data_IF_491711454206
#
_entry.id   IF_491711454206
#
_cell.length_a   1.000
_cell.length_b   1.000
_cell.length_c   1.000
_cell.angle_alpha   90.00
_cell.angle_beta   90.00
_cell.angle_gamma   90.00
#
_symmetry.space_group_name_H-M   'P 1'
#
loop_
_entity.id
_entity.type
_entity.pdbx_description
1 polymer ?
#
# COMPACT_ATOMS: atom_id res chain seq x y z
N UNK A 1 24.70 30.45 17.78
CA UNK A 1 25.38 30.24 16.37
C UNK A 1 24.91 29.26 15.84
N UNK A 2 23.85 29.58 14.94
CA UNK A 2 23.71 28.90 13.75
C UNK A 2 24.13 28.48 12.66
N UNK A 3 24.25 27.42 12.12
CA UNK A 3 25.30 26.99 10.90
C UNK A 3 24.38 27.01 9.43
N UNK A 4 24.55 28.46 9.17
CA UNK A 4 24.18 28.24 7.83
C UNK A 4 24.42 26.91 6.82
N UNK A 5 23.03 26.04 6.41
CA UNK A 5 23.88 24.88 5.79
C UNK A 5 23.81 25.52 4.36
N UNK A 6 25.08 25.11 3.47
CA UNK A 6 24.77 25.28 2.37
C UNK A 6 24.21 24.58 1.15
N UNK A 7 23.26 25.06 0.57
CA UNK A 7 22.74 24.34 -0.29
C UNK A 7 23.26 24.15 -1.61
N UNK A 8 23.50 22.80 -1.92
CA UNK A 8 23.76 22.69 -3.35
C UNK A 8 23.71 23.37 -4.39
N UNK A 9 24.23 24.14 -4.54
CA UNK A 9 23.91 25.04 -5.89
C UNK A 9 23.90 24.06 -7.15
N UNK A 10 22.82 23.79 -7.45
CA UNK A 10 23.25 23.50 -8.92
C UNK A 10 23.63 24.17 -9.68
N UNK A 11 24.99 23.74 -10.73
CA UNK A 11 25.66 24.71 -11.14
C UNK A 11 25.01 24.79 -12.96
N UNK A 12 24.04 23.73 -13.17
CA UNK A 12 23.58 23.65 -14.90
C UNK A 12 22.64 24.92 -14.90
N UNK A 13 23.71 25.27 -16.00
CA UNK A 13 22.19 26.98 -16.28
C UNK A 13 21.35 26.47 -16.99
N UNK A 14 20.05 27.32 -16.76
CA UNK A 14 19.08 27.17 -17.11
C UNK A 14 18.68 27.38 -19.38
N UNK A 15 19.92 27.90 -19.65
CA UNK A 15 20.63 27.93 -21.23
C UNK A 15 20.86 26.51 -21.74
N UNK A 16 22.20 25.53 -20.54
CA UNK A 16 22.26 24.00 -21.12
C UNK A 16 20.95 23.53 -20.47
N UNK A 17 20.31 23.91 -19.66
CA UNK A 17 19.01 23.02 -19.65
C UNK A 17 17.97 23.03 -20.50
N UNK A 18 17.97 23.97 -21.87
CA UNK A 18 16.98 23.93 -22.53
C UNK A 18 17.87 23.90 -24.02
N UNK A 19 18.66 24.24 -24.42
CA UNK A 19 19.02 24.81 -25.59
C UNK A 19 19.71 23.57 -26.34
N UNK A 20 20.19 22.07 -25.75
CA UNK A 20 20.55 20.87 -26.05
C UNK A 20 19.48 19.93 -26.60
N UNK A 21 18.41 19.95 -26.61
CA UNK A 21 17.31 19.46 -26.86
C UNK A 21 16.86 19.39 -28.81
N UNK A 22 17.72 18.88 -29.19
CA UNK A 22 17.19 17.96 -30.55
C UNK A 22 15.39 17.03 -30.14
N UNK A 23 14.62 18.12 -30.73
CA UNK A 23 13.01 17.19 -30.33
C UNK A 23 13.22 16.18 -31.13
N UNK A 24 13.34 14.91 -31.69
CA UNK A 24 12.98 14.33 -32.46
C UNK A 24 11.36 13.54 -31.93
N UNK A 25 10.54 14.42 -32.64
CA UNK A 25 9.15 13.86 -32.38
C UNK A 25 8.82 12.46 -32.98
N UNK A 26 9.84 11.50 -33.46
CA UNK A 26 9.53 10.12 -33.79
C UNK A 26 8.46 9.59 -33.09
N UNK A 27 7.09 8.91 -33.78
CA UNK A 27 5.83 8.15 -32.90
C UNK A 27 6.94 6.71 -32.64
N UNK A 28 6.99 6.11 -31.51
CA UNK A 28 7.20 4.81 -31.10
C UNK A 28 6.20 3.92 -30.93
N UNK A 29 6.11 3.13 -30.88
CA UNK A 29 5.17 1.90 -30.62
C UNK A 29 5.67 1.20 -29.36
N UNK A 30 4.80 0.68 -28.29
CA UNK A 30 5.38 0.68 -26.58
C UNK A 30 4.23 -0.20 -26.58
N UNK A 31 4.14 -1.58 -26.67
CA UNK A 31 3.09 -2.87 -26.47
C UNK A 31 3.48 -3.01 -24.70
N UNK A 32 2.52 -2.69 -23.92
CA UNK A 32 2.23 -3.32 -22.66
C UNK A 32 0.90 -4.61 -22.93
N UNK A 33 1.73 -5.55 -22.65
CA UNK A 33 0.10 -6.59 -22.83
C UNK A 33 0.10 -6.84 -23.84
N UNK A 34 -1.70 -6.82 -23.55
CA UNK A 34 -2.14 -7.02 -25.00
C UNK A 34 -2.42 -5.73 -26.04
N UNK A 35 -1.87 -4.30 -25.66
CA UNK A 35 -2.05 -3.49 -26.37
C UNK A 35 -1.19 -2.64 -26.73
N UNK A 36 -1.13 -1.97 -27.67
CA UNK A 36 0.18 -1.38 -28.89
C UNK A 36 -0.17 0.22 -28.70
N UNK A 37 0.81 1.14 -27.63
CA UNK A 37 0.26 2.36 -27.66
C UNK A 37 1.37 3.35 -28.68
N UNK A 38 0.75 4.24 -29.23
CA UNK A 38 1.81 4.93 -30.18
C UNK A 38 2.15 6.44 -29.18
N UNK A 39 3.68 6.81 -28.61
CA UNK A 39 4.14 7.55 -27.92
C UNK A 39 5.23 8.37 -28.68
N UNK A 40 5.25 9.93 -28.16
CA UNK A 40 6.06 10.57 -28.77
C UNK A 40 7.66 9.93 -28.34
N UNK A 41 8.20 9.48 -28.63
CA UNK A 41 9.83 9.27 -28.11
C UNK A 41 10.13 10.21 -27.42
N UNK A 42 10.36 11.67 -27.70
CA UNK A 42 10.59 12.41 -26.74
C UNK A 42 10.29 12.71 -25.56
N UNK A 43 8.90 12.62 -25.28
CA UNK A 43 8.05 12.64 -24.20
C UNK A 43 8.87 11.83 -23.04
N UNK A 44 9.10 10.35 -23.46
CA UNK A 44 9.36 9.25 -22.88
C UNK A 44 11.30 9.41 -22.26
N UNK A 45 11.86 10.24 -23.38
CA UNK A 45 13.17 10.22 -23.16
C UNK A 45 13.47 11.06 -22.21
N UNK A 46 12.89 12.22 -22.31
CA UNK A 46 12.73 13.58 -21.58
C UNK A 46 12.79 13.04 -19.61
N UNK A 47 11.64 12.07 -19.58
CA UNK A 47 11.29 12.21 -18.02
C UNK A 47 11.72 10.48 -17.50
N UNK A 48 12.35 9.68 -18.54
CA UNK A 48 12.56 8.69 -18.10
C UNK A 48 13.76 8.34 -18.71
N UNK A 49 14.83 8.18 -17.49
CA UNK A 49 16.50 7.64 -18.01
C UNK A 49 16.59 6.20 -19.15
N UNK A 50 15.44 4.87 -18.09
CA UNK A 50 15.21 3.90 -19.24
C UNK A 50 14.73 3.81 -20.15
N UNK A 51 13.82 4.07 -20.95
CA UNK A 51 13.78 5.17 -22.47
C UNK A 51 14.30 5.59 -22.97
N UNK A 52 15.23 6.63 -22.27
CA UNK A 52 16.41 6.77 -22.31
C UNK A 52 17.68 6.20 -23.29
N UNK A 53 17.87 5.09 -22.27
CA UNK A 53 19.03 4.41 -22.82
C UNK A 53 18.28 2.72 -23.94
N UNK A 54 16.70 2.39 -23.43
CA UNK A 54 16.17 1.70 -24.19
C UNK A 54 16.31 2.62 -26.01
N UNK A 55 16.09 3.57 -26.12
CA UNK A 55 15.81 3.75 -27.33
C UNK A 55 16.93 3.91 -28.06
N UNK A 56 18.45 5.19 -27.07
CA UNK A 56 19.43 5.15 -27.25
C UNK A 56 20.38 3.56 -27.96
N UNK A 57 20.02 2.45 -27.24
CA UNK A 57 20.25 1.45 -28.15
C UNK A 57 19.62 0.81 -29.23
N UNK A 58 18.22 0.95 -29.17
CA UNK A 58 17.73 0.55 -30.37
C UNK A 58 17.54 1.34 -31.90
N UNK A 59 18.25 2.70 -31.61
CA UNK A 59 18.60 3.57 -33.10
C UNK A 59 19.75 3.19 -33.85
N UNK A 60 20.46 1.93 -32.67
CA UNK A 60 21.86 1.65 -33.58
C UNK A 60 21.81 0.82 -34.28
N UNK A 61 20.69 -0.09 -34.65
CA UNK A 61 20.55 -1.09 -35.37
C UNK A 61 19.36 -0.39 -36.28
N UNK A 62 19.27 0.63 -36.56
CA UNK A 62 18.47 0.89 -37.57
C UNK A 62 17.02 0.54 -37.96
N UNK A 63 16.05 -0.14 -37.05
CA UNK A 63 14.51 -0.72 -37.06
C UNK A 63 13.94 0.39 -36.47
N UNK A 64 12.67 0.14 -37.06
CA UNK A 64 11.14 0.40 -35.93
C UNK A 64 11.14 0.59 -34.73
N UNK A 65 11.35 1.21 -33.86
CA UNK A 65 11.68 1.13 -32.38
C UNK A 65 10.31 0.66 -32.08
N UNK A 66 9.53 -0.69 -31.99
CA UNK A 66 8.57 -1.48 -31.31
C UNK A 66 9.18 -1.92 -29.46
N UNK A 67 8.79 -1.45 -28.55
CA UNK A 67 9.26 -1.95 -27.59
C UNK A 67 8.18 -2.49 -26.51
N UNK A 68 8.75 -3.59 -26.05
CA UNK A 68 7.49 -4.80 -25.55
C UNK A 68 7.96 -4.24 -23.74
N UNK A 69 6.87 -4.30 -22.89
CA UNK A 69 7.02 -3.95 -21.22
C UNK A 69 6.22 -4.68 -21.09
N UNK A 70 6.64 -5.08 -19.93
CA UNK A 70 5.73 -6.21 -19.00
C UNK A 70 4.94 -5.94 -18.22
N UNK A 71 4.56 -4.33 -18.28
CA UNK A 71 3.33 -3.69 -17.33
C UNK A 71 2.32 -3.94 -17.68
N UNK A 72 1.24 -4.29 -16.66
CA UNK A 72 -0.02 -4.11 -17.63
C UNK A 72 -0.94 -3.38 -18.22
N UNK A 73 -1.39 -3.57 -19.04
CA UNK A 73 -1.79 -2.50 -19.95
C UNK A 73 -2.69 -1.33 -19.32
N UNK A 74 -3.08 -1.46 -18.10
CA UNK A 74 -4.22 -0.34 -17.66
C UNK A 74 -2.93 0.32 -16.60
N UNK A 75 -2.27 -0.27 -16.16
CA UNK A 75 -1.66 0.68 -15.06
C UNK A 75 -0.71 1.49 -16.12
N UNK A 76 0.04 0.83 -16.94
CA UNK A 76 0.96 1.80 -18.30
C UNK A 76 -0.10 2.52 -18.84
N UNK A 77 -1.81 2.63 -19.15
CA UNK A 77 -2.03 3.49 -19.63
C UNK A 77 -2.41 4.37 -19.10
N UNK A 78 -2.06 4.59 -17.33
CA UNK A 78 -3.01 5.29 -16.51
C UNK A 78 -1.58 6.63 -16.85
N UNK A 79 -0.32 5.42 -16.59
CA UNK A 79 0.76 6.15 -16.57
C UNK A 79 1.30 7.08 -18.16
N UNK A 80 0.80 6.53 -19.08
CA UNK A 80 0.82 7.44 -20.63
C UNK A 80 -0.12 8.76 -20.16
N UNK A 81 -1.21 8.64 -19.41
CA UNK A 81 -2.26 9.55 -18.95
C UNK A 81 -1.67 10.57 -18.68
N UNK A 82 -0.87 10.12 -17.37
CA UNK A 82 0.15 11.44 -17.16
C UNK A 82 1.47 12.27 -17.55
N UNK A 83 2.00 11.28 -18.73
CA UNK A 83 2.59 11.87 -19.71
C UNK A 83 2.08 13.00 -20.84
N UNK A 84 0.81 12.52 -20.65
CA UNK A 84 0.24 13.58 -21.59
C UNK A 84 -0.91 14.75 -21.03
N UNK A 85 -0.91 14.45 -20.09
CA UNK A 85 -1.71 15.46 -19.09
C UNK A 85 -0.89 16.41 -19.35
N UNK A 86 -1.96 17.90 -19.13
CA UNK A 86 -1.29 19.00 -18.90
C UNK A 86 -1.79 19.37 -17.21
N UNK A 87 -1.43 20.67 -17.07
CA UNK A 87 -1.60 20.94 -15.73
C UNK A 87 -2.97 20.77 -15.68
N UNK A 88 -4.32 21.36 -16.40
CA UNK A 88 -5.20 21.56 -16.34
C UNK A 88 -6.23 20.14 -16.34
N UNK A 89 -5.48 19.43 -17.07
CA UNK A 89 -6.31 18.20 -16.72
C UNK A 89 -5.54 17.30 -15.33
N UNK A 90 -4.43 17.67 -15.01
CA UNK A 90 -4.59 16.96 -14.19
C UNK A 90 -4.98 17.68 -12.43
N UNK A 91 -4.98 19.44 -12.68
CA UNK A 91 -5.77 19.93 -11.73
C UNK A 91 -7.59 19.61 -11.12
N UNK A 92 -8.10 19.17 -13.11
CA UNK A 92 -9.40 18.55 -12.98
C UNK A 92 -9.69 17.18 -12.15
N UNK A 93 -8.40 16.41 -12.81
CA UNK A 93 -8.86 15.13 -12.40
C UNK A 93 -8.51 15.22 -10.78
N UNK A 94 -8.23 15.52 -10.01
CA UNK A 94 -7.82 15.95 -8.28
C UNK A 94 -9.06 17.14 -7.66
N UNK A 95 -10.26 17.38 -8.85
CA UNK A 95 -11.06 17.96 -8.11
C UNK A 95 -12.30 16.72 -7.83
N UNK A 96 -11.92 15.59 -8.60
CA UNK A 96 -12.73 14.46 -7.58
C UNK A 96 -11.65 13.12 -6.94
N UNK A 97 -11.07 13.45 -5.90
CA UNK A 97 -10.43 12.72 -5.29
C UNK A 97 -11.13 11.82 -4.26
N UNK A 98 -10.63 10.62 -4.11
CA UNK A 98 -10.88 9.44 -2.85
C UNK A 98 -12.07 8.63 -4.10
N UNK A 99 -11.84 8.79 -5.49
CA UNK A 99 -12.65 7.49 -6.30
C UNK A 99 -11.77 6.27 -6.00
N UNK A 100 -12.13 5.50 -6.67
CA UNK A 100 -11.60 3.69 -6.68
C UNK A 100 -10.74 3.88 -8.55
N UNK A 101 -11.00 5.02 -8.98
CA UNK A 101 -10.40 5.18 -10.42
C UNK A 101 -9.37 6.44 -10.06
N UNK A 102 -9.52 7.26 -9.23
CA UNK A 102 -8.89 8.11 -8.60
C UNK A 102 -7.35 7.61 -7.72
N UNK A 103 -7.45 6.76 -7.24
CA UNK A 103 -6.60 5.93 -6.02
C UNK A 103 -5.45 5.30 -7.32
N UNK A 104 -6.39 4.45 -7.65
CA UNK A 104 -6.11 3.17 -8.80
C UNK A 104 -4.99 4.30 -9.76
N UNK A 105 -5.33 5.21 -10.50
CA UNK A 105 -4.78 6.24 -11.05
C UNK A 105 -3.05 6.30 -10.46
N UNK A 106 -3.41 6.91 -9.56
CA UNK A 106 -1.93 7.39 -9.13
C UNK A 106 -1.02 6.52 -8.58
N UNK A 107 -1.57 5.32 -7.92
CA UNK A 107 -0.86 4.23 -7.64
C UNK A 107 -0.35 3.40 -8.87
N UNK A 108 -1.01 3.82 -10.08
CA UNK A 108 -0.31 2.93 -11.51
C UNK A 108 1.02 3.91 -11.40
N UNK A 109 0.55 5.50 -12.35
CA UNK A 109 1.31 6.15 -12.20
C UNK A 109 2.40 6.57 -11.22
N UNK A 110 2.36 5.91 -9.97
CA UNK A 110 3.84 5.71 -9.19
C UNK A 110 4.48 4.07 -9.14
N UNK A 111 4.10 3.12 -9.58
CA UNK A 111 4.31 2.16 -9.56
C UNK A 111 5.24 1.64 -10.94
N UNK A 112 4.62 2.66 -12.18
CA UNK A 112 5.05 2.64 -13.52
C UNK A 112 6.58 3.36 -13.46
N UNK A 113 6.15 4.75 -12.85
CA UNK A 113 7.36 5.53 -13.03
C UNK A 113 8.40 5.10 -12.09
N UNK A 114 8.38 4.57 -11.01
CA UNK A 114 9.56 3.83 -9.99
C UNK A 114 10.32 2.77 -10.77
N UNK A 115 9.46 1.87 -11.74
CA UNK A 115 9.79 1.44 -12.63
C UNK A 115 11.07 1.75 -13.62
N UNK A 116 10.53 2.85 -14.12
CA UNK A 116 11.33 3.85 -15.48
C UNK A 116 11.91 4.75 -14.78
N UNK A 117 12.62 4.83 -13.40
CA UNK A 117 13.63 5.78 -12.75
C UNK A 117 13.20 6.92 -12.75
N UNK A 118 11.68 6.73 -12.57
CA UNK A 118 10.90 8.88 -12.89
C UNK A 118 10.53 9.24 -11.24
N UNK A 119 12.31 8.96 -10.37
CA UNK A 119 11.76 9.09 -8.88
C UNK A 119 10.78 10.21 -8.21
N UNK A 120 10.89 11.30 -9.13
CA UNK A 120 10.12 12.26 -8.70
C UNK A 120 8.57 12.06 -8.72
N UNK A 121 8.39 12.12 -10.33
CA UNK A 121 7.09 11.33 -10.52
C UNK A 121 6.27 10.50 -9.80
N UNK A 122 7.10 9.33 -9.11
CA UNK A 122 6.74 8.20 -8.41
C UNK A 122 6.55 8.41 -7.25
N UNK A 123 7.58 9.35 -6.32
CA UNK A 123 7.09 9.70 -4.84
C UNK A 123 6.11 10.73 -4.95
N UNK A 124 5.97 12.09 -6.42
CA UNK A 124 4.82 13.01 -6.10
C UNK A 124 3.63 11.94 -6.14
N UNK A 125 3.08 11.05 -7.02
CA UNK A 125 2.14 10.50 -7.29
C UNK A 125 1.79 9.50 -6.15
N UNK A 126 2.55 8.93 -5.49
CA UNK A 126 2.63 7.98 -4.21
C UNK A 126 2.67 8.74 -2.99
N UNK A 127 2.34 10.28 -3.17
CA UNK A 127 2.16 11.24 -2.01
C UNK A 127 0.59 11.46 -1.84
N UNK A 128 0.56 11.67 -3.12
CA UNK A 128 -1.44 12.01 -3.55
C UNK A 128 -1.98 10.63 -2.94
N UNK A 129 -1.76 9.41 -3.72
CA UNK A 129 -2.60 8.05 -3.26
C UNK A 129 -2.51 7.84 -1.72
N UNK A 130 -1.28 8.17 -1.21
CA UNK A 130 -1.18 8.28 0.55
C UNK A 130 -1.77 8.86 1.09
N UNK A 131 -1.91 10.40 0.91
CA UNK A 131 -2.95 11.60 1.33
C UNK A 131 -4.44 11.02 0.98
N UNK A 132 -4.36 10.63 0.15
CA UNK A 132 -6.15 10.31 -0.20
C UNK A 132 -6.53 9.22 0.57
N UNK A 133 -5.98 7.67 0.96
CA UNK A 133 -5.84 7.35 1.69
C UNK A 133 -5.95 7.10 3.08
N UNK A 134 -5.19 8.22 3.73
CA UNK A 134 -5.32 8.52 4.95
C UNK A 134 -6.25 9.54 5.08
N UNK A 135 -7.09 10.82 4.10
CA UNK A 135 -8.43 11.09 4.53
C UNK A 135 -9.30 10.39 4.54
N UNK A 136 -9.38 8.90 3.62
CA UNK A 136 -10.66 8.02 3.26
C UNK A 136 -10.64 7.34 4.85
N UNK A 137 -9.37 6.81 5.62
CA UNK A 137 -9.59 6.56 6.79
C UNK A 137 -9.84 7.25 8.06
N UNK A 138 -9.51 8.75 7.50
CA UNK A 138 -9.74 9.58 8.62
C UNK A 138 -11.26 9.86 8.78
N UNK A 139 -12.17 10.20 7.46
CA UNK A 139 -13.31 11.32 7.37
C UNK A 139 -14.40 10.59 7.03
N UNK A 140 -14.15 9.24 6.04
CA UNK A 140 -14.80 9.33 4.95
C UNK A 140 -15.32 7.28 5.60
N UNK A 141 -16.33 6.95 4.74
CA UNK A 141 -16.92 5.62 4.74
C UNK A 141 -16.13 5.18 3.75
N UNK A 142 -15.57 3.34 4.25
CA UNK A 142 -14.32 3.29 3.41
C UNK A 142 -14.90 1.45 3.22
N UNK A 143 -14.85 1.09 2.25
CA UNK A 143 -14.51 -0.77 1.76
C UNK A 143 -12.81 -0.88 2.59
N UNK A 144 -13.02 -1.78 3.92
CA UNK A 144 -11.53 -2.04 4.60
C UNK A 144 -10.54 -3.01 3.67
N UNK A 145 -11.31 -3.76 3.10
CA UNK A 145 -10.53 -4.60 1.76
C UNK A 145 -10.11 -3.83 0.88
N UNK A 146 -10.81 -2.73 0.39
CA UNK A 146 -9.70 -1.68 -0.75
C UNK A 146 -8.44 -0.97 0.15
N UNK A 147 -8.60 -0.41 0.97
CA UNK A 147 -8.00 0.35 1.87
C UNK A 147 -6.62 -0.39 2.83
N UNK A 148 -7.11 -1.90 2.62
CA UNK A 148 -5.84 -3.15 2.92
C UNK A 148 -4.99 -3.39 1.78
N UNK A 149 -5.59 -3.60 0.32
CA UNK A 149 -5.26 -4.04 -0.52
C UNK A 149 -3.97 -3.09 -0.86
N UNK A 150 -4.62 -1.72 -0.88
CA UNK A 150 -4.39 -0.91 -1.76
C UNK A 150 -2.80 -0.13 -0.81
N UNK A 151 -3.09 -0.68 0.27
CA UNK A 151 -2.08 -0.14 1.05
C UNK A 151 -0.57 -0.99 1.55
N UNK A 152 -1.15 -2.09 1.30
CA UNK A 152 -0.06 -3.41 0.96
C UNK A 152 0.31 -3.65 -0.27
N UNK A 153 -0.30 -3.16 -0.85
CA UNK A 153 0.54 -3.36 -2.59
C UNK A 153 1.88 -2.29 -2.84
N UNK A 154 2.19 -1.35 -1.55
CA UNK A 154 3.36 -0.66 -1.47
C UNK A 154 4.71 -1.06 -1.07
N UNK A 155 4.30 -2.66 -0.28
CA UNK A 155 5.54 -2.98 0.02
C UNK A 155 6.22 -3.50 -1.01
N UNK A 156 5.34 -4.23 -1.95
CA UNK A 156 5.51 -4.98 -3.05
C UNK A 156 6.60 -4.16 -3.78
N UNK A 157 6.21 -2.65 -4.02
CA UNK A 157 6.90 -2.06 -5.30
C UNK A 157 8.28 -1.14 -4.54
N UNK A 158 8.36 -0.74 -2.90
CA UNK A 158 9.53 0.34 -2.60
C UNK A 158 10.07 -0.79 -1.59
N UNK A 159 9.94 -1.82 -1.45
CA UNK A 159 10.45 -2.84 -0.19
C UNK A 159 9.65 -2.32 0.66
N UNK A 160 9.70 -3.63 1.90
CA UNK A 160 9.04 -3.61 3.05
C UNK A 160 9.70 -2.99 4.01
N UNK A 161 10.91 -2.48 3.83
CA UNK A 161 11.86 -1.11 5.10
C UNK A 161 11.32 0.05 4.17
N UNK A 162 10.52 0.53 3.31
CA UNK A 162 10.92 1.96 2.69
C UNK A 162 9.91 2.77 3.64
N UNK A 163 9.88 3.67 4.25
CA UNK A 163 8.90 4.89 4.67
C UNK A 163 7.89 5.06 4.34
N UNK A 164 7.64 4.94 3.00
CA UNK A 164 6.42 4.81 2.39
C UNK A 164 5.34 3.35 2.79
N UNK A 165 6.26 2.06 2.80
CA UNK A 165 5.58 0.62 2.94
C UNK A 165 5.09 1.02 4.81
N UNK A 166 6.26 1.54 5.78
CA UNK A 166 5.84 1.44 7.06
C UNK A 166 4.72 2.55 7.19
N UNK A 167 4.77 3.60 6.48
CA UNK A 167 3.14 4.53 6.42
C UNK A 167 1.83 3.90 5.97
N UNK A 168 2.25 2.99 4.85
CA UNK A 168 1.41 1.67 4.40
C UNK A 168 0.53 1.08 5.13
N UNK A 169 1.59 0.28 6.07
CA UNK A 169 0.80 -0.24 7.25
C UNK A 169 0.27 -0.05 8.72
N UNK A 170 0.95 1.52 8.83
CA UNK A 170 0.16 2.13 9.58
C UNK A 170 -1.45 2.60 9.56
N UNK A 171 -1.59 3.01 7.75
CA UNK A 171 -2.59 3.32 7.80
C UNK A 171 -3.69 1.89 7.61
N UNK A 172 -3.18 1.28 6.64
CA UNK A 172 -3.50 -0.28 7.12
C UNK A 172 -4.35 -0.55 8.82
N UNK A 173 -3.19 -0.87 9.68
CA UNK A 173 -3.91 -0.35 11.24
C UNK A 173 -5.09 0.43 11.41
N UNK A 174 -4.36 1.44 11.06
CA UNK A 174 -5.35 2.31 11.52
C UNK A 174 -7.07 2.57 10.77
N UNK A 175 -7.04 1.52 9.96
CA UNK A 175 -8.02 1.42 9.16
C UNK A 175 -9.06 0.00 9.96
N UNK A 176 -8.03 -0.81 10.14
CA UNK A 176 -8.19 -2.21 11.15
C UNK A 176 -9.22 -1.46 12.40
N UNK A 177 -8.46 -0.58 12.94
CA UNK A 177 -8.62 0.11 14.23
C UNK A 177 -10.02 0.29 14.50
N UNK A 178 -10.21 1.64 13.11
CA UNK A 178 -11.72 2.40 13.16
C UNK A 178 -12.38 1.54 12.93
N UNK A 179 -12.27 0.80 12.19
CA UNK A 179 -13.56 -0.21 11.70
C UNK A 179 -13.80 -1.22 12.73
N UNK A 180 -13.16 -1.62 13.72
CA UNK A 180 -12.92 -1.68 14.89
C UNK A 180 -13.34 -1.31 16.12
N UNK A 181 -13.80 0.25 16.26
CA UNK A 181 -14.27 1.16 17.18
C UNK A 181 -15.44 1.49 16.99
N UNK A 182 -15.63 1.79 15.52
CA UNK A 182 -16.05 2.89 15.57
C UNK A 182 -17.61 2.81 15.38
N UNK A 183 -18.92 2.19 15.92
CA UNK A 183 -19.77 1.36 15.69
C UNK A 183 -20.78 1.40 14.30
N UNK A 184 -19.22 0.59 13.30
CA UNK A 184 -19.39 0.65 12.06
C UNK A 184 -20.57 -0.11 11.51
N UNK A 185 -21.11 -0.23 10.88
CA UNK A 185 -22.03 -0.97 10.17
C UNK A 185 -21.28 -2.25 9.66
N UNK A 186 -21.25 -3.25 10.67
CA UNK A 186 -20.51 -4.74 10.78
C UNK A 186 -20.96 -5.59 9.10
N UNK A 187 -21.50 -4.90 8.08
CA UNK A 187 -21.99 -5.88 7.16
C UNK A 187 -20.90 -5.71 6.15
N UNK A 188 -21.43 -7.04 5.40
CA UNK A 188 -20.16 -6.64 3.89
C UNK A 188 -19.12 -5.88 4.04
N UNK A 189 -18.01 -6.61 3.49
CA UNK A 189 -16.97 -5.55 3.30
C UNK A 189 -16.27 -5.50 4.95
N UNK A 190 -15.61 -6.04 5.68
CA UNK A 190 -15.72 -5.67 7.39
C UNK A 190 -13.84 -6.66 7.83
N UNK A 191 -13.64 -6.66 8.59
CA UNK A 191 -11.90 -7.27 9.31
C UNK A 191 -11.95 -8.37 9.15
N UNK A 192 -13.19 -9.51 8.73
CA UNK A 192 -12.83 -10.72 8.67
C UNK A 192 -12.96 -11.02 7.18
N UNK A 193 -12.85 -10.07 6.82
CA UNK A 193 -13.23 -10.40 4.57
C UNK A 193 -11.47 -9.93 4.70
N UNK A 194 -11.05 -9.25 5.29
CA UNK A 194 -9.25 -8.89 5.13
C UNK A 194 -8.03 -9.85 5.84
N UNK A 195 -8.85 -10.80 6.80
CA UNK A 195 -7.87 -12.18 7.13
C UNK A 195 -7.17 -12.52 5.97
N UNK A 196 -8.08 -13.12 4.98
CA UNK A 196 -7.39 -14.17 3.80
C UNK A 196 -6.65 -13.47 3.10
N UNK A 197 -6.69 -11.78 2.98
CA UNK A 197 -5.65 -11.40 2.39
C UNK A 197 -4.31 -11.07 3.50
N UNK A 198 -4.58 -10.77 4.78
CA UNK A 198 -3.41 -10.58 5.27
C UNK A 198 -2.54 -11.81 5.49
N UNK A 199 -2.81 -12.78 5.81
CA UNK A 199 -2.70 -14.31 6.10
C UNK A 199 -1.61 -14.38 4.48
N UNK A 200 -2.55 -14.34 2.92
CA UNK A 200 -1.86 -14.63 1.62
C UNK A 200 -0.76 -14.11 1.33
N UNK A 201 0.00 -13.14 1.84
CA UNK A 201 0.49 -12.20 1.76
C UNK A 201 1.92 -12.00 2.84
N UNK A 202 1.63 -12.85 4.44
CA UNK A 202 1.96 -12.96 5.48
C UNK A 202 2.37 -11.47 5.85
N UNK A 203 1.69 -10.50 6.38
CA UNK A 203 1.41 -9.41 6.86
C UNK A 203 0.84 -9.90 8.40
N UNK A 204 1.79 -10.52 9.06
CA UNK A 204 1.71 -11.30 10.28
C UNK A 204 1.00 -10.43 11.09
N UNK A 205 2.02 -9.26 11.75
CA UNK A 205 1.71 -7.99 12.76
C UNK A 205 0.20 -7.57 12.08
N UNK A 206 -0.13 -7.52 10.61
CA UNK A 206 -1.55 -6.66 10.84
C UNK A 206 -2.25 -7.73 11.22
N UNK A 207 -1.89 -8.99 10.70
CA UNK A 207 -3.11 -10.14 11.04
C UNK A 207 -3.25 -10.41 12.40
N UNK A 208 -2.05 -10.53 13.38
CA UNK A 208 -2.49 -10.27 14.89
C UNK A 208 -2.92 -9.38 15.70
N UNK A 209 -2.96 -7.79 15.11
CA UNK A 209 -3.90 -7.04 14.54
C UNK A 209 -5.46 -6.72 14.89
N UNK A 210 -5.31 -7.82 13.75
CA UNK A 210 -7.01 -8.01 13.49
C UNK A 210 -7.61 -9.00 14.05
N UNK A 211 -7.29 -9.57 14.34
CA UNK A 211 -7.39 -11.07 15.35
C UNK A 211 -7.62 -10.31 16.74
N UNK A 212 -6.72 -9.60 17.50
CA UNK A 212 -6.97 -8.66 19.00
C UNK A 212 -8.16 -7.69 18.45
N UNK A 213 -8.50 -7.25 17.34
CA UNK A 213 -9.41 -6.48 17.06
C UNK A 213 -11.02 -7.29 17.09
N UNK A 214 -10.95 -8.14 16.58
CA UNK A 214 -11.98 -8.84 16.44
C UNK A 214 -12.28 -9.52 18.17
N UNK A 215 -11.45 -9.82 18.49
CA UNK A 215 -11.22 -10.47 20.30
C UNK A 215 -11.86 -9.74 21.07
N UNK A 216 -11.67 -8.46 20.57
CA UNK A 216 -11.62 -7.59 22.33
C UNK A 216 -12.36 -6.78 22.08
N UNK A 217 -13.20 -5.87 20.45
CA UNK A 217 -14.52 -4.76 20.17
C UNK A 217 -15.70 -5.94 19.68
N UNK A 218 -15.34 -7.22 19.66
CA UNK A 218 -16.41 -7.92 19.18
C UNK A 218 -16.96 -9.28 19.70
N UNK A 219 -16.93 -8.78 21.17
CA UNK A 219 -16.96 -9.92 21.56
C UNK A 219 -18.56 -11.05 21.36
N UNK A 220 -17.63 -12.11 21.01
CA UNK A 220 -18.76 -13.18 20.49
C UNK A 220 -19.50 -13.23 19.49
N UNK A 221 -19.37 -11.81 18.32
CA UNK A 221 -19.91 -12.26 17.26
C UNK A 221 -19.04 -12.74 16.17
N UNK A 222 -17.71 -12.77 15.91
CA UNK A 222 -16.44 -13.49 15.50
C UNK A 222 -16.99 -14.86 15.42
N UNK A 223 -17.08 -15.74 16.44
CA UNK A 223 -17.87 -16.56 16.90
C UNK A 223 -18.48 -17.46 16.19
N UNK A 224 -19.77 -16.86 15.75
CA UNK A 224 -20.73 -17.30 14.55
C UNK A 224 -20.66 -16.54 13.19
N UNK A 225 -19.74 -15.71 12.67
CA UNK A 225 -19.49 -15.14 11.65
C UNK A 225 -18.89 -16.03 10.90
N UNK A 226 -19.14 -16.94 9.33
CA UNK A 226 -19.08 -17.62 8.49
C UNK A 226 -18.05 -17.65 7.92
N UNK A 227 -17.63 -16.41 7.49
CA UNK A 227 -16.65 -15.86 6.89
C UNK A 227 -15.49 -16.13 7.39
N UNK A 228 -15.55 -16.40 8.92
CA UNK A 228 -14.23 -16.66 9.81
C UNK A 228 -13.48 -18.45 9.68
N UNK A 229 -12.76 -18.41 8.85
CA UNK A 229 -12.29 -19.77 8.73
C UNK A 229 -12.25 -20.06 10.66
N UNK A 230 -12.32 -22.23 10.30
CA UNK A 230 -12.14 -22.63 11.57
C UNK A 230 -10.61 -22.03 12.40
N UNK A 231 -9.75 -22.08 11.69
CA UNK A 231 -8.36 -21.84 11.88
C UNK A 231 -7.94 -20.60 12.22
N UNK A 232 -8.96 -19.65 11.84
CA UNK A 232 -9.04 -18.10 12.55
C UNK A 232 -9.41 -18.45 13.74
N UNK A 233 -10.78 -19.07 14.09
CA UNK A 233 -11.25 -19.22 15.04
C UNK A 233 -10.39 -19.88 16.11
N UNK A 234 -9.61 -20.66 15.92
CA UNK A 234 -8.87 -21.38 16.95
C UNK A 234 -7.29 -20.33 17.13
N UNK A 235 -6.65 -19.64 16.42
CA UNK A 235 -5.85 -18.54 16.28
C UNK A 235 -6.62 -17.46 17.54
N UNK A 236 -7.66 -16.69 17.62
CA UNK A 236 -8.01 -16.05 18.30
C UNK A 236 -9.12 -16.91 19.39
N UNK A 237 -8.86 -18.14 19.82
CA UNK A 237 -9.33 -18.89 21.26
C UNK A 237 -7.83 -18.76 21.77
N UNK A 238 -6.83 -18.93 20.90
CA UNK A 238 -5.74 -19.18 21.39
C UNK A 238 -5.25 -17.44 22.57
N UNK A 239 -5.17 -16.77 21.68
CA UNK A 239 -5.03 -15.04 21.83
C UNK A 239 -5.85 -14.77 23.08
N UNK A 240 -7.09 -14.89 23.16
CA UNK A 240 -7.71 -14.68 24.34
C UNK A 240 -7.46 -15.32 25.36
N UNK A 241 -6.89 -16.33 25.40
CA UNK A 241 -6.47 -17.36 26.13
C UNK A 241 -4.86 -16.77 27.14
N UNK A 242 -4.24 -16.46 26.01
CA UNK A 242 -2.80 -15.84 26.28
C UNK A 242 -2.98 -14.09 26.96
N UNK A 243 -3.81 -13.69 25.73
CA UNK A 243 -4.03 -12.17 26.54
C UNK A 243 -5.41 -12.42 27.89
N UNK A 244 -5.48 -13.15 28.26
CA UNK A 244 -5.93 -13.33 29.71
C UNK A 244 -5.04 -13.84 31.01
N UNK A 245 -4.35 -14.68 30.64
CA UNK A 245 -2.95 -15.27 31.01
C UNK A 245 -2.21 -13.09 31.60
N UNK A 246 -2.10 -12.88 30.26
CA UNK A 246 -1.60 -11.69 30.75
C UNK A 246 -2.33 -10.37 31.48
N UNK A 247 -3.36 -10.63 31.71
CA UNK A 247 -4.03 -9.97 32.48
C UNK A 247 -5.41 -8.82 31.62
N UNK A 248 -5.31 -9.05 30.97
CA UNK A 248 -6.39 -8.44 29.31
C UNK A 248 -7.60 -8.53 29.58
N UNK A 249 -8.22 -7.71 29.94
CA UNK A 249 -10.08 -7.50 29.91
C UNK A 249 -10.86 -7.97 28.30
N UNK A 250 -10.71 -9.17 28.16
CA UNK A 250 -11.08 -9.48 26.95
C UNK A 250 -12.69 -9.30 26.67
N UNK A 251 -13.57 -9.39 27.93
CA UNK A 251 -14.72 -9.13 27.98
C UNK A 251 -15.34 -8.07 28.61
N UNK A 252 -15.86 -6.96 27.81
CA UNK A 252 -16.67 -5.69 27.93
C UNK A 252 -15.87 -4.65 28.36
N UNK A 253 -15.03 -4.42 27.63
CA UNK A 253 -14.98 -2.82 28.14
C UNK A 253 -15.50 -1.69 27.54
N UNK A 254 -15.87 -0.76 27.85
CA UNK A 254 -16.83 0.53 27.60
C UNK A 254 -15.53 1.02 26.76
N UNK A 255 -16.32 1.56 25.50
CA UNK A 255 -14.94 1.61 24.23
C UNK A 255 -14.64 2.85 25.01
N UNK A 256 -14.67 3.74 25.17
CA UNK A 256 -14.69 5.52 25.84
C UNK A 256 -13.93 5.07 27.36
N UNK A 257 -13.35 4.00 27.90
CA UNK A 257 -12.85 4.09 29.46
C UNK A 257 -11.45 3.62 29.40
N UNK A 258 -10.51 4.47 30.11
CA UNK A 258 -9.12 4.70 30.03
C UNK A 258 -8.66 3.01 30.03
N UNK A 259 -9.12 2.28 30.30
CA UNK A 259 -8.62 0.96 30.29
C UNK A 259 -8.80 0.64 28.96
N UNK A 260 -9.21 0.55 27.83
CA UNK A 260 -9.06 0.41 26.19
C UNK A 260 -8.04 1.35 25.90
N UNK A 261 -7.90 2.65 26.16
CA UNK A 261 -6.97 3.16 25.95
C UNK A 261 -4.99 2.45 26.53
N UNK A 262 -4.94 2.04 27.54
CA UNK A 262 -4.26 0.92 28.23
C UNK A 262 -3.88 0.38 27.55
N UNK A 263 -4.88 -0.56 27.28
CA UNK A 263 -4.67 -2.05 26.62
C UNK A 263 -3.85 -1.31 25.52
N UNK A 264 -4.28 -0.54 24.20
CA UNK A 264 -3.80 -0.42 22.97
C UNK A 264 -2.41 0.34 22.92
N UNK A 265 -2.16 0.66 23.97
CA UNK A 265 -0.69 1.05 24.49
C UNK A 265 0.22 0.25 24.60
N UNK A 266 -0.27 -0.82 25.27
CA UNK A 266 0.70 -2.14 25.45
C UNK A 266 0.67 -3.03 24.34
N UNK A 267 -0.08 -2.94 23.24
CA UNK A 267 0.17 -3.39 22.12
C UNK A 267 0.73 -3.07 21.20
N UNK A 268 0.81 -1.62 21.24
CA UNK A 268 2.01 -0.92 20.60
C UNK A 268 3.35 -1.42 21.01
N UNK A 269 3.42 -1.60 22.46
CA UNK A 269 4.76 -2.02 23.07
C UNK A 269 5.10 -3.49 22.62
N UNK A 270 4.31 -4.36 22.77
CA UNK A 270 4.29 -5.37 22.07
C UNK A 270 4.96 -6.08 20.74
N UNK A 271 4.56 -5.11 19.64
CA UNK A 271 5.15 -4.71 17.80
C UNK A 271 5.14 -6.72 17.41
N UNK A 272 5.91 -6.79 17.06
CA UNK A 272 6.18 -7.63 16.38
C UNK A 272 5.78 -8.84 16.83
N UNK A 273 5.81 -9.25 18.73
CA UNK A 273 5.85 -10.45 19.36
C UNK A 273 4.29 -10.56 19.37
N UNK A 274 3.60 -9.83 18.62
CA UNK A 274 1.82 -9.92 19.24
C UNK A 274 1.32 -10.78 18.08
N UNK A 275 1.97 -11.58 17.29
CA UNK A 275 1.68 -13.15 16.58
C UNK A 275 2.19 -13.84 17.53
N UNK A 276 2.97 -14.26 18.20
CA UNK A 276 3.26 -15.32 19.03
C UNK A 276 1.93 -15.90 19.73
N UNK A 277 1.26 -14.63 20.33
CA UNK A 277 -0.24 -14.87 20.93
C UNK A 277 -1.08 -15.60 20.32
N UNK A 278 -1.16 -15.69 18.90
CA UNK A 278 -2.41 -16.00 17.74
C UNK A 278 -1.62 -17.31 17.11
N UNK A 279 -0.53 -17.64 17.25
CA UNK A 279 0.22 -18.97 16.84
C UNK A 279 0.18 -20.06 17.40
N UNK A 280 -0.40 -21.03 16.95
CA UNK A 280 -1.57 -22.46 17.28
C UNK A 280 -0.18 -23.13 17.55
N UNK A 281 1.03 -23.06 16.79
CA UNK A 281 2.27 -23.74 16.82
C UNK A 281 2.72 -23.92 18.19
N UNK A 282 2.93 -22.42 18.76
CA UNK A 282 3.48 -22.58 19.75
C UNK A 282 2.62 -22.99 21.06
N UNK A 283 1.51 -23.58 21.05
CA UNK A 283 0.51 -23.48 21.70
C UNK A 283 0.26 -25.54 21.89
N UNK A 284 0.74 -26.22 20.93
CA UNK A 284 0.59 -27.62 21.18
C UNK A 284 1.42 -28.49 22.24
N UNK A 285 1.13 -28.62 23.75
CA UNK A 285 2.04 -28.76 24.21
C UNK A 285 2.79 -30.35 23.69
N UNK A 286 4.27 -30.31 23.50
CA UNK A 286 5.13 -31.16 23.57
C UNK A 286 4.21 -32.55 23.50
N UNK A 287 4.26 -32.62 22.27
CA UNK A 287 3.36 -34.02 23.16
C UNK A 287 4.37 -34.55 22.89
N UNK A 288 4.79 -35.35 23.85
CA UNK A 288 5.74 -36.28 24.52
C UNK A 288 5.17 -37.54 23.79
N UNK A 289 6.27 -38.13 22.71
CA UNK A 289 5.39 -39.59 22.31
C UNK A 289 5.41 -40.56 23.57
N UNK A 290 4.33 -40.78 23.43
CA UNK A 290 3.76 -41.97 24.17
C UNK A 290 4.41 -43.01 23.67
N UNK A 291 5.72 -43.58 24.44
CA UNK A 291 6.42 -44.82 24.21
C UNK A 291 5.04 -45.82 24.26
N UNK A 292 4.86 -46.26 23.26
CA UNK A 292 4.12 -47.92 23.48
C UNK A 292 5.04 -48.85 23.78
#
# INVERSE_FOLDING_TARGET
>A
MAQQGNMPSHSTSVHEATNNFSYDDSVVRIRAGNRVYKVSRSRLTQRSPVFQDIFRVAVRDGQDVDVEVQDDSRDFEDFLWFLHADGLDVAKFNETPYSSAYLRRWFSVASVAYKYQMDAVAEWSLNLFMRSLEDIVTTRTFGIVDVVQSTLSIPSLWGADAPQSVRGRMLARTALYKRAHRGANWMKNDIADVLVILESIRELELLAHAYYYLVVYRPRSWITDDRIRPIDRQRMLCGCHELSLRGFAVLSLPEDSDASRHQDRFLEQQGSDLWNLFDVEQHIPDARPVAV
#
